data_IF_081052953946
#
_entry.id   IF_081052953946
#
_cell.length_a   1.000
_cell.length_b   1.000
_cell.length_c   1.000
_cell.angle_alpha   90.00
_cell.angle_beta   90.00
_cell.angle_gamma   90.00
#
_symmetry.space_group_name_H-M   'P 1'
#
loop_
_entity.id
_entity.type
_entity.pdbx_description
1 polymer ?
#
# COMPACT_ATOMS: atom_id res chain seq x y z
N UNK A 1 -22.87 2.93 -51.71
CA UNK A 1 -21.76 4.06 -51.10
C UNK A 1 -22.29 3.24 -49.64
N UNK A 2 -21.10 2.45 -49.02
CA UNK A 2 -21.23 1.68 -47.55
C UNK A 2 -19.67 1.76 -46.78
N UNK A 3 -19.75 2.60 -45.95
CA UNK A 3 -18.02 2.93 -46.05
C UNK A 3 -18.04 2.18 -44.13
N UNK A 4 -17.34 1.12 -44.48
CA UNK A 4 -17.07 0.53 -43.29
C UNK A 4 -16.17 1.06 -42.34
N UNK A 5 -17.01 1.41 -41.00
CA UNK A 5 -15.66 2.40 -40.16
C UNK A 5 -14.82 1.52 -39.41
N UNK A 6 -13.45 1.36 -39.32
CA UNK A 6 -12.21 1.05 -38.92
C UNK A 6 -12.61 0.98 -37.70
N UNK A 7 -13.02 -0.34 -36.54
CA UNK A 7 -12.99 -0.05 -35.52
C UNK A 7 -11.35 0.09 -35.02
N UNK A 8 -10.90 1.05 -34.08
CA UNK A 8 -10.13 1.51 -33.62
C UNK A 8 -8.94 0.62 -32.80
N UNK A 9 -8.01 0.39 -33.12
CA UNK A 9 -6.99 -1.01 -32.58
C UNK A 9 -6.81 -0.77 -30.90
N UNK A 10 -7.18 0.49 -30.52
CA UNK A 10 -6.65 0.87 -28.86
C UNK A 10 -7.88 0.48 -28.18
N UNK A 11 -9.02 0.61 -28.66
CA UNK A 11 -10.08 -0.16 -27.68
C UNK A 11 -9.90 -1.70 -27.31
N UNK A 12 -9.13 -2.81 -28.28
CA UNK A 12 -9.01 -3.85 -28.07
C UNK A 12 -7.59 -3.85 -26.88
N UNK A 13 -6.82 -3.37 -27.45
CA UNK A 13 -5.75 -3.02 -26.26
C UNK A 13 -5.97 -2.64 -24.76
N UNK A 14 -6.91 -1.61 -24.78
CA UNK A 14 -7.03 -1.39 -23.06
C UNK A 14 -8.20 -2.46 -22.52
N UNK A 15 -9.42 -2.92 -23.03
CA UNK A 15 -9.93 -3.95 -22.47
C UNK A 15 -8.76 -5.02 -21.82
N UNK A 16 -7.91 -5.73 -22.71
CA UNK A 16 -6.95 -6.64 -22.51
C UNK A 16 -6.01 -5.75 -21.26
N UNK A 17 -5.77 -4.74 -21.22
CA UNK A 17 -4.68 -3.78 -19.87
C UNK A 17 -6.36 -4.06 -18.65
N UNK A 18 -6.71 -3.49 -18.93
CA UNK A 18 -7.81 -3.71 -17.49
C UNK A 18 -8.33 -5.55 -17.46
N UNK A 19 -8.16 -5.93 -18.05
CA UNK A 19 -8.60 -7.61 -18.10
C UNK A 19 -6.74 -7.99 -17.02
N UNK A 20 -6.34 -7.01 -17.10
CA UNK A 20 -4.66 -7.74 -17.28
C UNK A 20 -4.32 -6.77 -15.60
N UNK A 21 -4.50 -5.53 -15.43
CA UNK A 21 -5.25 -4.70 -14.53
C UNK A 21 -5.61 -5.44 -13.19
N UNK A 22 -7.12 -5.73 -14.02
CA UNK A 22 -7.96 -6.33 -13.18
C UNK A 22 -7.60 -7.53 -12.13
N UNK A 23 -6.77 -8.48 -12.42
CA UNK A 23 -6.35 -9.57 -12.11
C UNK A 23 -5.64 -9.14 -11.11
N UNK A 24 -4.87 -8.52 -11.17
CA UNK A 24 -3.49 -8.19 -9.97
C UNK A 24 -3.83 -7.53 -8.40
N UNK A 25 -5.41 -6.27 -9.02
CA UNK A 25 -6.27 -6.23 -7.94
C UNK A 25 -6.49 -7.63 -7.31
N UNK A 26 -7.39 -8.22 -7.84
CA UNK A 26 -7.80 -9.91 -7.30
C UNK A 26 -7.13 -10.45 -6.21
N UNK A 27 -6.19 -10.72 -7.00
CA UNK A 27 -4.85 -11.69 -6.17
C UNK A 27 -4.61 -10.85 -4.91
N UNK A 28 -4.40 -9.13 -5.15
CA UNK A 28 -3.99 -8.69 -3.81
C UNK A 28 -5.07 -8.95 -2.55
N UNK A 29 -6.57 -8.86 -3.35
CA UNK A 29 -7.46 -8.47 -2.08
C UNK A 29 -7.56 -10.45 -1.69
N UNK A 30 -7.32 -11.47 -2.35
CA UNK A 30 -7.14 -13.00 -1.82
C UNK A 30 -6.30 -12.91 -0.94
N UNK A 31 -5.07 -12.17 -1.18
CA UNK A 31 -3.85 -12.35 -0.44
C UNK A 31 -4.05 -11.68 0.73
N UNK A 32 -4.57 -10.34 1.02
CA UNK A 32 -4.98 -9.67 2.09
C UNK A 32 -5.75 -10.53 3.32
N UNK A 33 -7.24 -10.86 2.48
CA UNK A 33 -8.04 -12.11 3.41
C UNK A 33 -7.22 -13.04 3.88
N UNK A 34 -6.54 -13.75 3.39
CA UNK A 34 -5.74 -15.03 3.69
C UNK A 34 -4.77 -14.40 4.77
N UNK A 35 -4.17 -13.33 4.57
CA UNK A 35 -3.39 -13.22 5.71
C UNK A 35 -4.40 -12.13 6.74
N UNK A 36 -5.10 -11.59 6.94
CA UNK A 36 -6.25 -10.64 8.26
C UNK A 36 -6.90 -12.26 8.75
N UNK A 37 -7.17 -13.78 8.18
CA UNK A 37 -7.33 -14.98 8.69
C UNK A 37 -6.29 -15.95 9.42
N UNK A 38 -4.76 -15.43 8.89
CA UNK A 38 -4.11 -16.06 9.40
C UNK A 38 -3.61 -15.03 10.82
N UNK A 39 -3.78 -13.98 10.40
CA UNK A 39 -3.52 -13.34 11.83
C UNK A 39 -4.12 -13.65 12.72
N UNK A 40 -5.01 -13.80 13.01
CA UNK A 40 -6.74 -14.03 13.76
C UNK A 40 -6.80 -15.14 14.30
N UNK A 41 -5.92 -16.29 13.37
CA UNK A 41 -6.02 -17.16 14.13
C UNK A 41 -4.92 -18.10 15.30
N UNK A 42 -5.08 -19.02 16.09
CA UNK A 42 -4.58 -19.77 17.04
C UNK A 42 -2.23 -19.83 16.13
N UNK A 43 -2.17 -20.41 15.26
CA UNK A 43 -0.96 -19.88 14.74
C UNK A 43 -0.38 -18.45 14.40
N UNK A 44 -1.39 -17.32 14.30
CA UNK A 44 -0.35 -16.31 14.40
C UNK A 44 0.54 -15.95 15.27
N UNK A 45 0.43 -16.87 16.95
CA UNK A 45 1.28 -16.64 17.74
C UNK A 45 3.12 -17.36 17.02
N UNK A 46 2.74 -18.28 16.14
CA UNK A 46 3.97 -19.04 15.70
C UNK A 46 4.42 -18.23 14.34
N UNK A 47 3.51 -17.98 13.19
CA UNK A 47 3.97 -16.68 12.79
C UNK A 47 4.73 -15.51 12.98
N UNK A 48 4.29 -14.73 13.89
CA UNK A 48 4.87 -13.63 14.71
C UNK A 48 6.21 -14.31 14.68
N UNK A 49 6.35 -14.90 15.95
CA UNK A 49 7.72 -15.52 16.25
C UNK A 49 8.49 -15.98 15.34
N UNK A 50 8.02 -16.84 13.75
CA UNK A 50 9.10 -16.62 12.71
C UNK A 50 9.53 -15.79 12.28
N UNK A 51 8.42 -14.59 11.87
CA UNK A 51 8.89 -13.15 11.28
C UNK A 51 10.12 -12.70 12.27
N UNK A 52 9.87 -12.80 13.45
CA UNK A 52 10.97 -12.07 14.43
C UNK A 52 12.36 -13.07 14.83
N UNK A 53 12.17 -13.97 13.99
CA UNK A 53 13.41 -15.15 13.96
C UNK A 53 14.62 -13.93 13.72
N UNK A 54 15.54 -13.91 14.48
CA UNK A 54 16.81 -12.90 14.72
C UNK A 54 17.53 -14.22 13.25
N UNK A 55 17.69 -13.50 12.17
CA UNK A 55 18.69 -14.02 11.30
C UNK A 55 20.01 -13.26 10.71
N UNK A 56 20.87 -13.65 11.54
CA UNK A 56 22.09 -12.53 11.98
C UNK A 56 21.88 -11.35 12.66
N UNK A 57 21.92 -9.95 12.15
CA UNK A 57 21.85 -8.98 12.23
C UNK A 57 20.54 -8.13 12.83
N UNK A 58 19.03 -8.59 11.55
CA UNK A 58 18.34 -8.12 11.85
C UNK A 58 17.37 -9.16 11.61
N UNK A 59 16.28 -9.14 11.96
CA UNK A 59 14.88 -9.61 12.10
C UNK A 59 14.64 -10.37 10.54
N UNK A 60 13.95 -11.50 10.12
CA UNK A 60 12.70 -11.85 9.09
C UNK A 60 12.09 -10.96 8.55
N UNK A 61 11.42 -10.09 9.34
CA UNK A 61 10.71 -9.19 9.26
C UNK A 61 11.25 -8.13 8.52
N UNK A 62 12.72 -7.84 9.06
CA UNK A 62 13.27 -6.42 8.21
C UNK A 62 14.00 -7.06 7.01
N UNK A 63 14.40 -8.17 6.54
CA UNK A 63 14.65 -8.56 5.31
C UNK A 63 13.69 -8.39 4.31
N UNK A 64 12.99 -9.22 4.95
CA UNK A 64 11.68 -9.39 3.96
C UNK A 64 10.85 -7.71 3.66
N UNK A 65 11.04 -7.02 4.48
CA UNK A 65 10.57 -5.22 4.11
C UNK A 65 12.04 -4.23 3.20
N UNK A 66 13.15 -4.73 3.30
CA UNK A 66 13.82 -4.55 2.77
C UNK A 66 14.01 -5.25 1.31
N UNK A 67 13.78 -6.42 1.45
CA UNK A 67 14.02 -7.33 0.14
C UNK A 67 12.68 -6.93 -0.75
N UNK A 68 11.89 -6.43 -0.24
CA UNK A 68 10.44 -6.48 -0.75
C UNK A 68 10.27 -4.58 -1.59
N UNK A 69 10.96 -3.51 -0.88
CA UNK A 69 11.27 -2.60 -0.68
C UNK A 69 12.15 -2.32 -2.25
N UNK A 70 13.22 -3.12 -2.12
CA UNK A 70 14.26 -3.29 -3.75
C UNK A 70 14.01 -3.85 -4.93
N UNK A 71 12.93 -4.63 -4.41
CA UNK A 71 12.15 -5.33 -5.75
C UNK A 71 11.33 -4.45 -6.90
N UNK A 72 10.80 -3.25 -5.37
CA UNK A 72 9.39 -2.77 -6.02
C UNK A 72 10.27 -1.12 -6.70
N UNK A 73 11.68 -1.00 -6.11
CA UNK A 73 12.74 -0.16 -6.47
C UNK A 73 13.61 -0.29 -7.68
N UNK A 74 13.74 -1.50 -7.97
CA UNK A 74 14.68 -1.94 -8.93
C UNK A 74 14.25 -1.84 -10.40
N UNK A 75 13.32 -0.64 -10.54
CA UNK A 75 13.18 -0.13 -12.09
C UNK A 75 13.78 0.72 -12.21
N UNK A 76 14.10 1.09 -13.71
CA UNK A 76 14.63 2.03 -14.48
C UNK A 76 14.37 3.33 -14.02
N UNK A 77 15.82 4.60 -14.11
CA UNK A 77 15.52 5.78 -13.18
C UNK A 77 14.31 6.57 -13.75
N UNK A 78 14.01 6.44 -14.64
CA UNK A 78 12.76 7.58 -15.04
C UNK A 78 11.47 6.62 -15.05
N UNK A 79 11.63 5.73 -14.22
CA UNK A 79 9.95 4.76 -13.89
C UNK A 79 10.38 4.95 -12.52
N UNK A 80 11.79 4.94 -11.61
CA UNK A 80 11.93 4.86 -10.29
C UNK A 80 10.92 6.05 -9.47
N UNK A 81 10.98 7.76 -10.01
CA UNK A 81 10.01 8.37 -9.45
C UNK A 81 8.25 8.30 -9.38
N UNK A 82 8.13 7.62 -10.53
CA UNK A 82 6.91 7.40 -11.09
C UNK A 82 5.95 5.88 -10.12
N UNK A 83 6.84 5.24 -9.91
CA UNK A 83 7.04 4.22 -9.42
C UNK A 83 6.83 4.57 -7.30
N UNK A 84 8.00 5.70 -7.16
CA UNK A 84 7.89 5.91 -5.72
C UNK A 84 6.52 7.12 -5.63
N UNK A 85 5.95 7.61 -6.75
CA UNK A 85 4.88 8.35 -6.24
C UNK A 85 3.59 7.64 -6.08
N UNK A 86 3.63 6.47 -6.69
CA UNK A 86 2.16 5.49 -6.63
C UNK A 86 2.03 4.87 -5.50
N UNK A 87 3.41 4.70 -4.94
CA UNK A 87 3.69 3.82 -3.48
C UNK A 87 3.08 4.96 -2.44
N UNK A 88 3.46 5.90 -2.70
CA UNK A 88 3.13 7.26 -1.47
C UNK A 88 1.57 7.34 -2.30
N UNK A 89 1.20 7.51 -2.95
CA UNK A 89 -0.48 7.95 -3.43
C UNK A 89 -1.00 6.58 -2.85
N UNK A 90 -0.77 5.29 -2.95
CA UNK A 90 -1.70 4.32 -1.98
C UNK A 90 -1.86 4.29 -0.58
N UNK A 91 -0.68 4.29 0.05
CA UNK A 91 -0.55 5.00 1.33
C UNK A 91 -1.10 5.87 2.08
N UNK A 92 -1.20 6.73 1.28
CA UNK A 92 -1.92 8.37 1.20
C UNK A 92 -3.02 8.11 1.04
N UNK A 93 -4.06 7.78 -0.02
CA UNK A 93 -5.03 7.35 -0.41
C UNK A 93 -6.19 6.35 1.02
N UNK A 94 -5.45 4.90 1.25
CA UNK A 94 -5.77 4.48 2.50
C UNK A 94 -5.77 5.44 3.93
N UNK A 95 -5.21 5.89 4.31
CA UNK A 95 -4.95 6.98 5.59
C UNK A 95 -6.20 8.07 5.38
N UNK A 96 -6.37 8.72 3.80
CA UNK A 96 -7.43 9.50 3.95
C UNK A 96 -8.88 8.71 3.40
N UNK A 97 -9.20 7.66 3.00
CA UNK A 97 -10.33 6.98 2.91
C UNK A 97 -11.10 6.83 4.86
N UNK A 98 -9.42 6.31 5.21
CA UNK A 98 -9.53 5.93 6.67
C UNK A 98 -10.06 7.02 7.56
N UNK A 99 -9.80 7.95 7.35
CA UNK A 99 -9.98 9.47 8.13
C UNK A 99 -10.83 10.02 7.80
N UNK A 100 -11.74 9.78 6.76
CA UNK A 100 -13.13 10.63 6.05
C UNK A 100 -13.84 9.49 6.57
N UNK A 101 -13.85 8.60 6.74
CA UNK A 101 -15.16 7.91 6.77
C UNK A 101 -15.14 6.95 8.20
N UNK A 102 -14.31 7.08 8.96
CA UNK A 102 -13.93 6.75 10.61
C UNK A 102 -13.89 7.43 11.15
N UNK A 103 -13.71 8.76 11.06
CA UNK A 103 -13.95 10.14 11.73
C UNK A 103 -15.61 10.18 11.88
N UNK A 104 -15.90 10.12 13.05
CA UNK A 104 -17.47 10.39 13.24
C UNK A 104 -17.71 12.08 13.84
N UNK A 105 -16.73 12.10 15.15
CA UNK A 105 -16.50 13.30 15.73
C UNK A 105 -15.09 13.90 15.57
N UNK A 106 -14.62 15.08 16.13
CA UNK A 106 -13.14 15.53 15.98
C UNK A 106 -13.51 16.15 17.67
N UNK A 107 -12.51 15.13 18.37
CA UNK A 107 -12.22 16.03 19.69
C UNK A 107 -11.32 17.23 19.57
N UNK A 108 -11.41 18.42 19.97
CA UNK A 108 -10.91 19.09 19.72
C UNK A 108 -10.23 19.21 20.90
N UNK A 109 -10.54 18.95 22.41
CA UNK A 109 -9.36 18.91 23.07
C UNK A 109 -7.95 18.20 22.61
N UNK A 110 -8.06 16.51 21.79
CA UNK A 110 -7.09 15.87 21.44
C UNK A 110 -6.58 16.82 20.49
N UNK A 111 -6.88 17.16 19.94
CA UNK A 111 -6.44 18.21 18.75
C UNK A 111 -5.19 19.61 18.62
N UNK A 112 -5.98 20.31 19.60
CA UNK A 112 -5.52 21.17 20.98
C UNK A 112 -4.00 20.47 21.78
N UNK A 113 -4.34 19.17 21.90
CA UNK A 113 -3.36 18.86 22.60
C UNK A 113 -1.86 18.48 21.95
N UNK A 114 -2.36 17.79 20.87
CA UNK A 114 -1.54 17.15 19.74
C UNK A 114 -0.57 18.23 19.50
N UNK A 115 -1.53 19.43 18.54
CA UNK A 115 -0.97 20.62 18.51
C UNK A 115 0.54 21.76 19.53
N UNK A 116 -0.51 21.50 20.36
CA UNK A 116 0.53 21.87 21.50
C UNK A 116 1.64 21.33 21.56
N UNK A 117 1.95 19.73 21.70
CA UNK A 117 3.07 18.85 21.93
C UNK A 117 3.98 19.00 20.70
N UNK A 118 3.69 18.53 19.50
CA UNK A 118 4.04 19.26 18.03
C UNK A 118 4.73 20.76 18.07
N UNK A 119 4.00 21.32 18.30
CA UNK A 119 4.84 23.04 18.90
C UNK A 119 5.75 22.75 19.28
N UNK A 120 5.90 22.37 20.65
CA UNK A 120 6.74 22.72 22.01
C UNK A 120 8.11 21.66 21.43
N UNK A 121 7.87 20.79 20.57
CA UNK A 121 8.98 20.12 20.10
C UNK A 121 9.96 20.53 18.87
N UNK A 122 9.04 21.28 17.59
CA UNK A 122 9.85 22.29 16.78
C UNK A 122 10.18 23.07 17.65
N UNK A 123 9.70 24.07 18.39
CA UNK A 123 10.82 25.33 19.69
C UNK A 123 11.40 24.95 19.85
N UNK A 124 11.68 23.59 20.65
CA UNK A 124 13.03 22.99 21.85
C UNK A 124 13.95 22.33 20.48
N UNK A 125 13.40 22.12 19.32
CA UNK A 125 14.57 20.62 18.25
C UNK A 125 15.19 22.24 17.66
#
# INVERSE_FOLDING_TARGET
MSSTVKKCRIQSDLHKLLDAEASGGIVYMIVAVLVIITANSAFAKTYFHALYVYVGLFSLQHWINDALMSVFFLVPAWLEIFVAALAIVDDLGGVIVITIFYTSDVNLVALNGAVLIFGNLVIFN
#
